data_IF_565076009962
#
_entry.id   IF_565076009962
#
_cell.length_a   1.000
_cell.length_b   1.000
_cell.length_c   1.000
_cell.angle_alpha   90.00
_cell.angle_beta   90.00
_cell.angle_gamma   90.00
#
_symmetry.space_group_name_H-M   'P 1'
#
loop_
_entity.id
_entity.type
_entity.pdbx_description
1 polymer ?
#
# COMPACT_ATOMS: atom_id res chain seq x y z
N UNK A 1 -2.29 -26.84 -30.57
CA UNK A 1 -3.62 -27.27 -29.87
C UNK A 1 -4.10 -27.76 -29.17
N UNK A 2 -3.40 -28.92 -28.43
CA UNK A 2 -3.16 -28.95 -26.79
C UNK A 2 -3.58 -27.72 -26.23
N UNK A 3 -2.34 -26.78 -25.86
CA UNK A 3 -2.62 -25.61 -24.92
C UNK A 3 -4.12 -25.04 -25.17
N UNK A 4 -3.88 -24.68 -26.79
CA UNK A 4 -5.29 -23.83 -26.88
C UNK A 4 -6.14 -24.63 -26.32
N UNK A 5 -7.11 -26.05 -26.18
CA UNK A 5 -8.13 -27.16 -25.68
C UNK A 5 -7.77 -26.88 -24.38
N UNK A 6 -6.84 -26.61 -23.71
CA UNK A 6 -6.47 -26.47 -22.09
C UNK A 6 -6.97 -25.28 -21.83
N UNK A 7 -6.48 -24.27 -22.37
CA UNK A 7 -6.81 -22.92 -21.91
C UNK A 7 -8.73 -22.49 -22.24
N UNK A 8 -9.25 -22.85 -23.60
CA UNK A 8 -10.43 -23.02 -23.69
C UNK A 8 -11.47 -23.68 -22.73
N UNK A 9 -11.27 -25.20 -22.26
CA UNK A 9 -11.66 -26.10 -21.14
C UNK A 9 -11.59 -25.07 -19.76
N UNK A 10 -10.21 -24.51 -19.43
CA UNK A 10 -10.07 -23.30 -18.26
C UNK A 10 -10.61 -22.30 -18.22
N UNK A 11 -11.11 -21.76 -19.92
CA UNK A 11 -12.04 -20.55 -19.66
C UNK A 11 -13.59 -21.08 -19.57
N UNK A 12 -13.41 -22.12 -20.09
CA UNK A 12 -15.26 -22.65 -20.07
C UNK A 12 -15.70 -22.99 -18.40
N UNK A 13 -14.56 -23.49 -17.58
CA UNK A 13 -14.74 -23.88 -16.05
C UNK A 13 -15.22 -22.89 -15.55
N UNK A 14 -14.03 -21.57 -15.65
CA UNK A 14 -13.40 -20.33 -14.28
C UNK A 14 -15.03 -19.96 -14.18
N UNK A 15 -16.23 -19.86 -14.82
CA UNK A 15 -17.09 -18.99 -14.11
C UNK A 15 -18.09 -19.97 -13.07
N UNK A 16 -17.52 -21.23 -13.47
CA UNK A 16 -18.74 -21.96 -12.05
C UNK A 16 -17.70 -22.33 -11.11
N UNK A 17 -16.74 -22.19 -11.40
CA UNK A 17 -15.82 -22.75 -10.42
C UNK A 17 -15.23 -21.25 -9.66
N UNK A 18 -15.08 -20.50 -9.96
CA UNK A 18 -15.44 -19.04 -8.85
C UNK A 18 -16.96 -18.82 -8.29
N UNK A 19 -18.08 -19.18 -9.23
CA UNK A 19 -19.67 -19.16 -8.22
C UNK A 19 -19.75 -20.09 -6.94
N UNK A 20 -19.04 -21.37 -7.02
CA UNK A 20 -19.15 -22.10 -6.17
C UNK A 20 -17.95 -22.18 -5.23
N UNK A 21 -16.48 -21.74 -5.22
CA UNK A 21 -15.53 -21.13 -4.67
C UNK A 21 -15.99 -20.65 -2.63
N UNK A 22 -16.72 -20.08 -3.04
CA UNK A 22 -16.73 -19.13 -1.88
C UNK A 22 -17.81 -20.12 -0.84
N UNK A 23 -18.56 -20.60 -1.11
CA UNK A 23 -19.38 -21.93 -0.42
C UNK A 23 -18.33 -23.22 -0.40
N UNK A 24 -17.69 -23.57 -1.09
CA UNK A 24 -16.26 -24.63 -0.59
C UNK A 24 -15.34 -23.89 0.35
N UNK A 25 -14.81 -22.80 0.38
CA UNK A 25 -14.05 -21.77 1.53
C UNK A 25 -14.74 -21.96 2.83
N UNK A 26 -15.76 -21.25 2.86
CA UNK A 26 -16.99 -21.61 4.09
C UNK A 26 -16.82 -22.65 4.37
N UNK A 27 -17.29 -23.72 3.68
CA UNK A 27 -17.35 -25.60 4.54
C UNK A 27 -16.30 -25.53 4.98
N UNK A 28 -15.05 -25.40 3.34
CA UNK A 28 -13.70 -25.87 4.34
C UNK A 28 -13.23 -25.18 5.76
N UNK A 29 -13.45 -24.18 5.99
CA UNK A 29 -13.10 -23.03 7.10
C UNK A 29 -14.21 -23.90 8.13
N UNK A 30 -15.34 -24.38 7.89
CA UNK A 30 -16.10 -25.05 9.08
C UNK A 30 -15.48 -26.31 9.65
N UNK A 31 -15.07 -26.82 8.44
CA UNK A 31 -14.12 -28.31 8.88
C UNK A 31 -12.66 -27.82 9.47
N UNK A 32 -12.15 -27.05 9.43
CA UNK A 32 -10.98 -26.63 9.87
C UNK A 32 -11.18 -26.27 11.66
N UNK A 33 -12.53 -25.64 12.10
CA UNK A 33 -12.48 -25.08 13.04
C UNK A 33 -13.28 -26.55 14.45
N UNK A 34 -13.81 -27.48 13.26
CA UNK A 34 -14.16 -28.54 14.05
C UNK A 34 -13.15 -29.47 14.76
N UNK A 35 -11.79 -29.38 13.95
CA UNK A 35 -10.66 -29.81 14.31
C UNK A 35 -9.89 -29.19 15.10
N UNK A 36 -9.84 -27.52 15.16
CA UNK A 36 -9.02 -26.73 15.99
C UNK A 36 -10.23 -26.09 16.31
N UNK A 37 -10.41 -26.40 17.93
CA UNK A 37 -11.81 -25.39 18.84
C UNK A 37 -10.85 -23.97 19.06
N UNK A 38 -9.80 -23.86 18.88
CA UNK A 38 -9.04 -22.45 19.37
C UNK A 38 -8.61 -21.90 18.13
N UNK A 39 -8.64 -22.04 17.20
CA UNK A 39 -8.60 -22.11 15.49
C UNK A 39 -7.93 -20.99 15.02
N UNK A 40 -8.51 -19.61 15.83
CA UNK A 40 -8.71 -18.56 16.00
C UNK A 40 -8.03 -17.13 16.66
N UNK A 41 -7.12 -17.59 17.12
CA UNK A 41 -6.17 -17.07 17.98
C UNK A 41 -5.00 -15.76 17.42
N UNK A 42 -4.78 -15.81 16.17
CA UNK A 42 -4.13 -14.58 15.64
C UNK A 42 -5.40 -13.42 15.11
N UNK A 43 -6.45 -14.26 14.58
CA UNK A 43 -7.85 -13.24 13.98
C UNK A 43 -8.24 -12.32 15.72
N UNK A 44 -8.64 -13.25 16.45
CA UNK A 44 -8.92 -12.43 17.63
C UNK A 44 -8.06 -11.96 18.22
N UNK A 45 -6.81 -11.74 18.14
CA UNK A 45 -5.52 -10.58 18.78
C UNK A 45 -5.21 -9.45 18.11
N UNK A 46 -5.46 -9.71 16.68
CA UNK A 46 -5.66 -8.71 15.29
C UNK A 46 -6.95 -7.56 15.63
N UNK A 47 -8.35 -8.58 15.78
CA UNK A 47 -9.51 -7.53 15.61
C UNK A 47 -9.55 -6.54 17.00
N UNK A 48 -9.05 -7.65 18.31
CA UNK A 48 -9.24 -6.45 19.48
C UNK A 48 -8.42 -5.82 19.38
N UNK A 49 -6.80 -5.81 18.89
CA UNK A 49 -6.19 -4.67 19.12
C UNK A 49 -6.55 -3.45 17.98
N UNK A 50 -7.33 -3.64 16.88
CA UNK A 50 -8.25 -2.46 16.36
C UNK A 50 -9.42 -1.87 17.24
N UNK A 51 -10.01 -2.96 18.09
CA UNK A 51 -11.52 -2.42 18.79
C UNK A 51 -11.02 -1.94 19.93
N UNK A 52 -9.73 -2.00 20.31
CA UNK A 52 -9.71 -1.15 22.07
C UNK A 52 -9.14 0.49 21.72
N UNK A 53 -8.10 0.43 20.03
CA UNK A 53 -7.95 1.46 19.15
C UNK A 53 -9.06 2.56 19.15
N UNK A 54 -10.39 1.51 18.32
CA UNK A 54 -11.23 2.38 17.79
C UNK A 54 -12.19 2.85 19.55
N UNK A 55 -12.21 1.77 20.27
CA UNK A 55 -13.18 2.87 21.40
C UNK A 55 -11.88 3.89 22.36
N UNK A 56 -11.00 3.59 22.55
CA UNK A 56 -9.98 5.05 22.70
C UNK A 56 -10.68 6.23 21.81
N UNK A 57 -10.71 6.22 20.82
CA UNK A 57 -10.83 7.30 20.11
C UNK A 57 -12.00 7.95 19.66
N UNK A 58 -12.90 7.02 20.43
CA UNK A 58 -14.18 7.36 20.34
C UNK A 58 -14.98 7.43 21.95
N UNK A 59 -14.76 8.67 22.73
CA UNK A 59 -15.26 8.47 24.00
C UNK A 59 -16.70 8.93 24.08
N UNK A 60 -16.95 9.49 22.54
CA UNK A 60 -18.46 10.15 22.60
C UNK A 60 -19.78 9.02 22.23
N UNK A 61 -19.58 7.82 22.31
CA UNK A 61 -20.34 7.23 22.23
C UNK A 61 -21.23 6.66 23.33
N UNK A 62 -22.26 7.84 24.02
CA UNK A 62 -22.39 7.43 25.05
C UNK A 62 -24.05 7.64 24.99
N UNK A 63 -24.73 7.96 23.85
CA UNK A 63 -26.12 7.70 23.86
C UNK A 63 -26.75 7.02 22.61
N UNK A 64 -28.18 6.94 22.46
CA UNK A 64 -28.54 5.89 21.21
C UNK A 64 -28.83 4.66 20.93
N UNK A 65 -28.85 3.77 21.43
CA UNK A 65 -29.01 2.36 20.63
C UNK A 65 -28.00 2.07 20.83
N UNK A 66 -27.95 0.74 21.96
CA UNK A 66 -26.73 -0.35 21.93
C UNK A 66 -26.17 -0.89 20.29
N UNK A 67 -27.10 -1.44 19.78
CA UNK A 67 -27.28 -1.84 18.48
C UNK A 67 -26.63 -1.09 17.07
N UNK A 68 -26.65 0.25 17.27
CA UNK A 68 -26.30 1.30 16.86
C UNK A 68 -24.57 1.55 17.26
N UNK A 69 -24.36 1.19 18.26
CA UNK A 69 -23.23 1.67 18.60
C UNK A 69 -22.54 -0.09 18.81
N UNK A 70 -22.76 -0.77 18.68
CA UNK A 70 -22.01 -1.87 18.07
C UNK A 70 -21.72 -2.34 16.59
N UNK A 71 -22.99 -1.53 15.86
CA UNK A 71 -22.95 -1.48 14.18
C UNK A 71 -21.55 -1.03 14.07
N UNK A 72 -21.50 0.40 14.38
CA UNK A 72 -20.19 1.36 14.13
C UNK A 72 -19.05 1.11 15.09
N UNK A 73 -19.20 0.34 15.96
CA UNK A 73 -17.62 0.04 16.57
C UNK A 73 -17.32 -1.16 15.74
N UNK A 74 -17.72 -1.95 15.49
CA UNK A 74 -17.78 -3.08 14.06
C UNK A 74 -17.48 -2.66 13.15
N UNK A 75 -18.20 -1.71 12.36
CA UNK A 75 -17.66 -1.69 10.95
C UNK A 75 -15.86 -0.26 11.12
N UNK A 76 -16.11 0.21 11.89
CA UNK A 76 -14.69 0.71 12.53
C UNK A 76 -13.48 0.31 12.72
N UNK A 77 -13.87 -1.12 13.23
CA UNK A 77 -12.60 -2.02 13.83
C UNK A 77 -12.34 -2.73 13.14
N UNK A 78 -13.90 -3.39 12.09
CA UNK A 78 -13.10 -4.02 10.98
C UNK A 78 -12.02 -3.13 9.44
N UNK A 79 -12.81 -2.26 9.04
CA UNK A 79 -12.05 -1.16 8.35
C UNK A 79 -10.75 -0.71 8.95
N UNK A 80 -10.26 -0.45 10.35
CA UNK A 80 -8.92 -0.04 10.45
C UNK A 80 -7.98 -1.40 10.56
N UNK A 81 -8.82 -2.89 10.94
CA UNK A 81 -7.93 -4.18 11.35
C UNK A 81 -7.69 -4.27 9.84
N UNK A 82 -8.29 -4.06 8.49
CA UNK A 82 -8.42 -4.64 7.05
C UNK A 82 -7.23 -3.56 6.65
N UNK A 83 -7.43 -2.30 6.93
CA UNK A 83 -5.83 -1.41 6.25
C UNK A 83 -4.66 -1.66 6.83
N UNK A 84 -4.48 -2.20 8.10
CA UNK A 84 -3.58 -2.87 8.66
C UNK A 84 -2.90 -3.79 7.53
N UNK A 85 -3.68 -4.76 6.85
CA UNK A 85 -3.08 -6.02 6.27
C UNK A 85 -2.08 -5.71 4.79
N UNK A 86 -2.35 -4.00 4.11
CA UNK A 86 -1.54 -3.49 3.34
C UNK A 86 -0.53 -3.16 3.62
N UNK A 87 0.01 -3.31 4.88
CA UNK A 87 1.57 -2.69 5.52
C UNK A 87 1.46 -4.10 6.71
N UNK A 88 0.85 -5.09 6.29
CA UNK A 88 1.55 -6.21 7.10
C UNK A 88 2.78 -6.68 7.62
N UNK A 89 3.00 -6.85 9.24
CA UNK A 89 3.81 -7.18 9.74
C UNK A 89 4.50 -9.05 9.02
N UNK A 90 5.91 -8.79 8.49
CA UNK A 90 6.02 -10.11 7.45
C UNK A 90 6.44 -11.09 8.44
N UNK A 91 6.87 -10.99 10.30
CA UNK A 91 7.35 -11.57 11.15
C UNK A 91 5.93 -11.82 11.82
N UNK A 92 4.59 -11.78 11.54
CA UNK A 92 3.42 -12.07 12.59
C UNK A 92 3.09 -12.73 10.99
N UNK A 93 2.18 -14.15 11.64
CA UNK A 93 1.52 -15.01 11.07
C UNK A 93 0.57 -14.14 10.55
N UNK A 94 -0.36 -14.34 9.71
CA UNK A 94 -1.76 -13.88 8.61
C UNK A 94 -2.60 -14.14 9.55
N UNK A 95 -3.74 -13.42 9.02
CA UNK A 95 -4.71 -13.85 10.61
C UNK A 95 -5.52 -15.08 9.99
N UNK A 96 -6.16 -15.94 10.32
CA UNK A 96 -6.67 -16.99 10.07
C UNK A 96 -7.81 -17.17 8.93
N UNK A 97 -8.87 -16.08 9.38
CA UNK A 97 -9.95 -15.53 8.84
C UNK A 97 -9.38 -15.53 7.23
N UNK A 98 -8.27 -14.58 6.82
CA UNK A 98 -8.08 -13.96 5.47
C UNK A 98 -6.82 -14.54 4.94
N UNK A 99 -6.27 -15.86 5.22
CA UNK A 99 -5.12 -17.03 5.18
C UNK A 99 -5.26 -17.35 3.78
N UNK A 100 -6.78 -17.75 3.16
CA UNK A 100 -6.42 -17.65 1.47
C UNK A 100 -5.94 -16.50 0.70
N UNK A 101 -6.23 -15.14 1.36
CA UNK A 101 -6.48 -14.03 0.25
C UNK A 101 -4.71 -13.29 0.44
N UNK A 102 -4.44 -14.23 1.71
CA UNK A 102 -2.77 -13.46 1.57
C UNK A 102 -1.82 -12.70 0.57
N UNK A 103 -2.25 -13.96 -0.42
CA UNK A 103 -1.31 -13.01 -1.42
C UNK A 103 -2.04 -11.97 -2.15
N UNK A 104 -3.30 -12.02 -2.10
CA UNK A 104 -3.89 -10.96 -2.74
C UNK A 104 -3.79 -9.37 -1.93
N UNK A 105 -3.32 -9.64 -0.74
CA UNK A 105 -3.27 -8.79 0.31
C UNK A 105 -1.95 -7.65 0.03
N UNK A 106 -1.04 -8.98 0.36
CA UNK A 106 0.60 -8.75 -0.44
C UNK A 106 0.89 -7.92 -1.53
N UNK A 107 0.55 -8.32 -2.51
CA UNK A 107 -0.24 -7.78 -3.80
C UNK A 107 -0.34 -6.20 -4.07
N UNK A 108 -1.58 -5.82 -3.15
CA UNK A 108 -2.18 -4.91 -2.70
C UNK A 108 -0.92 -3.72 -1.61
N UNK A 109 -0.28 -4.27 -1.15
CA UNK A 109 0.44 -4.11 -0.19
C UNK A 109 1.70 -3.29 -0.95
N UNK A 110 2.33 -3.69 -1.69
CA UNK A 110 2.85 -3.60 -2.75
C UNK A 110 2.48 -2.49 -3.75
N UNK A 111 1.65 -2.32 -4.09
CA UNK A 111 0.94 -1.17 -4.66
C UNK A 111 0.54 -0.23 -3.61
N UNK A 112 0.06 -0.22 -2.91
CA UNK A 112 0.06 0.84 -1.70
C UNK A 112 1.71 1.73 -1.35
N UNK A 113 2.33 0.48 -1.42
CA UNK A 113 3.82 1.07 -1.02
C UNK A 113 4.27 1.74 -2.13
N UNK A 114 4.43 1.31 -3.47
CA UNK A 114 5.04 2.31 -4.77
C UNK A 114 3.93 3.48 -4.75
N UNK A 115 2.92 2.93 -4.87
CA UNK A 115 2.25 4.46 -4.80
C UNK A 115 2.33 5.51 -3.66
N UNK A 116 2.43 5.30 -2.46
CA UNK A 116 2.94 6.28 -1.64
C UNK A 116 4.46 6.62 -1.34
N UNK A 117 5.00 5.74 -2.04
CA UNK A 117 6.41 6.53 -2.12
C UNK A 117 6.53 7.20 -3.40
N UNK A 118 5.83 7.03 -4.49
CA UNK A 118 6.03 8.14 -5.53
C UNK A 118 5.38 9.28 -5.48
N UNK A 119 4.30 9.58 -4.92
CA UNK A 119 3.66 10.06 -3.99
C UNK A 119 4.29 11.38 -3.28
N UNK A 120 5.20 10.71 -1.98
CA UNK A 120 6.33 11.08 -1.22
C UNK A 120 7.46 12.05 -2.33
N UNK A 121 7.68 11.75 -3.21
CA UNK A 121 8.69 12.10 -4.13
C UNK A 121 8.53 13.23 -4.74
N UNK A 122 7.05 12.78 -5.71
CA UNK A 122 6.62 14.37 -6.07
C UNK A 122 6.30 15.43 -4.83
N UNK A 123 5.83 15.29 -3.88
CA UNK A 123 5.64 16.12 -3.18
C UNK A 123 6.90 16.71 -2.65
N UNK A 124 7.74 15.77 -2.20
CA UNK A 124 9.67 16.78 -1.98
C UNK A 124 10.24 17.20 -3.30
N UNK A 125 9.66 16.42 -4.57
CA UNK A 125 10.78 17.53 -5.22
C UNK A 125 9.81 19.09 -5.40
N UNK A 126 8.46 18.49 -5.66
CA UNK A 126 7.32 20.19 -6.33
C UNK A 126 7.24 20.56 -4.86
N UNK A 127 7.85 20.61 -4.09
CA UNK A 127 8.19 21.69 -2.65
C UNK A 127 9.34 22.31 -2.50
N UNK A 128 10.78 21.43 -3.04
CA UNK A 128 12.15 21.79 -3.04
C UNK A 128 12.30 23.32 -4.49
N UNK A 129 10.90 23.13 -5.27
CA UNK A 129 11.35 23.84 -6.69
C UNK A 129 10.02 24.48 -6.83
N UNK A 130 9.62 25.27 -6.25
CA UNK A 130 8.31 26.31 -6.34
C UNK A 130 8.27 26.81 -7.95
N UNK A 131 9.14 27.06 -9.06
CA UNK A 131 8.97 27.24 -10.48
C UNK A 131 8.07 26.16 -11.17
N UNK A 132 8.59 24.44 -10.41
CA UNK A 132 7.72 23.60 -11.24
C UNK A 132 6.55 23.41 -10.60
N UNK A 133 6.14 23.89 -9.84
CA UNK A 133 5.25 23.59 -8.78
C UNK A 133 3.61 23.38 -9.43
N UNK A 134 3.63 24.47 -10.63
CA UNK A 134 2.47 24.46 -11.55
C UNK A 134 2.13 24.04 -12.27
N UNK A 135 3.35 23.28 -12.89
CA UNK A 135 3.45 22.38 -14.23
C UNK A 135 3.11 21.12 -14.28
N UNK A 136 1.84 21.34 -14.90
CA UNK A 136 1.49 19.49 -15.36
C UNK A 136 2.06 18.60 -15.94
N UNK A 137 2.92 18.83 -16.95
CA UNK A 137 3.63 18.47 -17.88
C UNK A 137 4.51 17.50 -17.12
N UNK A 138 5.61 18.15 -16.68
CA UNK A 138 6.61 17.90 -15.62
C UNK A 138 6.13 16.64 -14.45
N UNK A 139 5.03 16.89 -13.64
CA UNK A 139 4.44 16.38 -12.79
C UNK A 139 4.09 14.63 -13.38
N UNK A 140 3.57 14.86 -14.79
CA UNK A 140 3.57 13.69 -15.52
C UNK A 140 4.46 13.31 -15.68
N UNK A 141 5.48 14.01 -16.25
CA UNK A 141 6.65 12.88 -16.49
C UNK A 141 7.64 12.50 -15.30
N UNK A 142 7.33 13.59 -13.82
CA UNK A 142 8.66 12.93 -12.79
C UNK A 142 7.46 11.35 -12.70
N UNK A 143 5.82 11.42 -12.48
CA UNK A 143 5.06 10.54 -11.92
C UNK A 143 5.65 9.25 -12.65
N UNK A 144 5.67 9.31 -14.08
CA UNK A 144 5.80 7.96 -15.09
C UNK A 144 7.75 7.39 -14.96
N UNK A 145 8.73 8.37 -14.92
CA UNK A 145 10.02 7.97 -14.30
C UNK A 145 10.38 7.37 -13.30
N UNK A 146 9.97 7.63 -12.05
CA UNK A 146 9.55 7.66 -10.53
C UNK A 146 9.05 6.16 -10.64
N UNK A 147 7.49 5.80 -11.66
CA UNK A 147 6.75 4.68 -11.18
C UNK A 147 7.60 3.55 -12.04
N UNK A 148 8.18 3.83 -13.63
CA UNK A 148 8.88 2.78 -13.82
C UNK A 148 10.28 2.25 -13.20
N UNK A 149 10.73 3.20 -12.54
CA UNK A 149 12.10 3.03 -11.90
C UNK A 149 11.84 2.01 -10.24
N UNK A 150 10.37 2.35 -9.89
CA UNK A 150 9.97 1.59 -8.93
C UNK A 150 8.97 0.28 -9.05
N UNK A 151 9.10 -0.53 -10.23
CA UNK A 151 7.99 -1.40 -10.43
C UNK A 151 9.01 -2.77 -9.33
N UNK A 152 10.06 -3.04 -9.33
CA UNK A 152 10.39 -3.95 -8.62
C UNK A 152 10.76 -3.63 -7.15
N UNK A 153 10.07 -2.71 -6.96
CA UNK A 153 9.99 -2.58 -5.28
C UNK A 153 8.94 -3.31 -4.62
N UNK A 154 9.54 -4.17 -4.07
CA UNK A 154 8.26 -5.34 -3.32
C UNK A 154 8.30 -5.10 -1.99
N UNK A 155 9.69 -4.52 -1.44
CA UNK A 155 9.77 -4.38 -0.20
C UNK A 155 10.51 -2.75 0.27
N UNK A 156 10.65 -3.06 1.67
CA UNK A 156 11.11 -1.54 1.84
C UNK A 156 12.97 -1.64 1.42
N UNK A 157 13.37 -3.33 1.99
CA UNK A 157 14.96 -3.32 1.87
C UNK A 157 15.03 -3.34 -0.22
N UNK A 158 14.08 -2.98 -0.70
CA UNK A 158 14.23 -2.99 -2.21
C UNK A 158 13.92 -1.71 -2.85
N UNK A 159 13.55 -0.77 -1.84
CA UNK A 159 13.76 0.68 -1.80
C UNK A 159 14.88 1.39 -1.74
N UNK A 160 15.53 0.84 -0.25
CA UNK A 160 16.87 1.15 0.00
C UNK A 160 17.74 1.18 -1.27
N UNK A 161 17.53 0.25 -2.10
CA UNK A 161 18.25 0.15 -3.43
C UNK A 161 18.55 0.80 -4.89
N UNK A 162 17.23 0.94 -4.68
CA UNK A 162 16.48 1.34 -5.47
C UNK A 162 16.41 2.99 -5.51
N UNK A 163 16.01 3.57 -4.40
CA UNK A 163 16.24 5.23 -3.90
C UNK A 163 17.49 6.11 -4.30
N UNK A 164 19.21 5.54 -4.92
CA UNK A 164 20.04 6.28 -5.03
C UNK A 164 20.02 6.72 -6.91
N UNK A 165 19.35 5.55 -7.52
CA UNK A 165 19.04 5.79 -8.89
C UNK A 165 18.04 6.40 -9.49
N UNK A 166 16.79 6.21 -8.31
CA UNK A 166 15.69 7.71 -8.19
C UNK A 166 16.01 8.92 -7.80
N UNK A 167 16.82 9.16 -6.87
CA UNK A 167 17.54 10.94 -6.59
C UNK A 167 18.19 11.08 -7.73
N UNK A 168 18.81 10.44 -8.78
CA UNK A 168 19.89 10.44 -9.70
C UNK A 168 18.75 10.90 -10.71
N UNK A 169 17.72 10.16 -11.23
CA UNK A 169 17.05 10.44 -12.11
C UNK A 169 16.10 11.45 -12.19
N UNK A 170 15.61 12.25 -10.74
CA UNK A 170 14.92 13.09 -10.28
C UNK A 170 15.76 14.07 -10.55
N UNK A 171 17.15 14.34 -10.22
CA UNK A 171 17.63 15.66 -10.41
C UNK A 171 17.81 15.90 -11.83
N UNK A 172 18.31 14.57 -12.91
CA UNK A 172 18.52 14.65 -13.98
C UNK A 172 16.99 15.40 -14.58
N UNK A 173 15.85 15.05 -14.46
CA UNK A 173 14.41 15.50 -14.95
C UNK A 173 14.31 16.86 -14.46
N UNK A 174 14.40 17.07 -13.61
CA UNK A 174 14.56 18.43 -13.35
C UNK A 174 15.55 19.75 -13.98
N UNK A 175 16.62 19.27 -14.29
CA UNK A 175 17.76 20.13 -14.95
C UNK A 175 17.45 19.98 -16.52
N UNK A 176 17.03 18.76 -17.09
CA UNK A 176 16.30 18.69 -18.47
C UNK A 176 15.51 19.54 -18.42
N UNK A 177 14.27 19.68 -17.39
CA UNK A 177 13.04 20.94 -17.81
C UNK A 177 13.88 21.87 -17.36
N UNK A 178 14.09 21.99 -16.75
CA UNK A 178 14.84 23.90 -16.59
C UNK A 178 15.14 24.15 -17.31
N UNK A 179 15.89 23.60 -18.20
CA UNK A 179 16.86 23.66 -19.83
C UNK A 179 15.65 23.99 -20.24
N UNK A 180 14.71 23.06 -20.37
CA UNK A 180 13.66 23.17 -21.39
C UNK A 180 12.68 24.84 -21.48
N UNK A 181 13.08 24.81 -19.99
CA UNK A 181 12.34 26.56 -19.95
C UNK A 181 13.19 27.19 -20.09
N UNK A 182 14.12 27.31 -20.43
CA UNK A 182 15.18 28.38 -20.37
C UNK A 182 16.04 29.02 -18.80
N UNK A 183 15.90 28.41 -17.53
CA UNK A 183 15.84 29.06 -16.39
C UNK A 183 17.34 27.99 -16.52
N UNK A 184 17.82 28.71 -15.44
CA UNK A 184 19.03 28.16 -14.59
C UNK A 184 18.97 26.49 -14.08
N UNK A 185 19.88 25.86 -14.33
CA UNK A 185 19.98 24.03 -13.50
C UNK A 185 20.15 24.64 -12.40
N UNK A 186 19.56 24.20 -10.80
CA UNK A 186 19.87 23.34 -9.70
C UNK A 186 21.30 23.84 -9.64
N UNK A 187 21.16 24.62 -8.67
CA UNK A 187 22.64 24.81 -7.73
C UNK A 187 22.86 23.34 -6.88
N UNK A 188 24.32 23.37 -6.77
CA UNK A 188 25.00 21.93 -6.10
C UNK A 188 24.08 21.73 -4.40
N UNK A 189 24.19 22.64 -4.01
CA UNK A 189 23.43 22.48 -2.53
C UNK A 189 22.39 21.81 -2.67
N UNK A 190 21.37 22.43 -3.30
CA UNK A 190 19.71 21.97 -3.60
C UNK A 190 19.79 20.67 -4.23
N UNK A 191 20.84 20.16 -5.36
CA UNK A 191 20.88 18.90 -5.84
C UNK A 191 21.42 17.79 -4.56
N UNK A 192 22.13 18.35 -3.82
CA UNK A 192 22.78 17.21 -2.71
C UNK A 192 21.75 17.38 -1.67
N UNK A 193 20.80 18.61 -1.08
CA UNK A 193 19.48 18.76 -0.16
C UNK A 193 18.44 17.53 -0.61
N UNK A 194 18.13 17.69 -1.90
CA UNK A 194 17.22 16.95 -2.84
C UNK A 194 17.37 15.64 -2.56
N UNK A 195 18.79 15.11 -3.07
CA UNK A 195 19.14 13.72 -2.81
C UNK A 195 18.86 12.87 -1.51
N UNK A 196 19.48 13.72 -0.71
CA UNK A 196 19.28 13.53 0.49
C UNK A 196 17.85 13.12 1.10
N UNK A 197 16.83 13.88 0.80
CA UNK A 197 15.40 14.28 1.53
C UNK A 197 14.60 12.87 0.49
N UNK A 198 15.01 12.55 -0.78
CA UNK A 198 14.88 11.72 -1.26
C UNK A 198 15.28 10.49 -0.61
N UNK A 199 16.69 9.95 -0.42
CA UNK A 199 16.79 8.85 -0.01
C UNK A 199 16.46 8.41 1.49
N UNK A 200 16.25 9.90 2.26
CA UNK A 200 15.39 9.03 3.95
C UNK A 200 14.02 8.88 3.63
N UNK A 201 13.23 8.64 2.15
CA UNK A 201 12.28 8.44 1.91
C UNK A 201 12.14 7.38 1.99
N UNK A 202 12.80 6.08 1.61
CA UNK A 202 13.13 4.81 1.77
C UNK A 202 12.79 4.20 3.09
N UNK A 203 12.67 5.27 4.14
CA UNK A 203 12.45 4.59 5.48
C UNK A 203 11.00 4.73 5.96
N UNK A 204 10.40 3.73 6.46
CA UNK A 204 8.83 3.83 6.88
C UNK A 204 8.43 4.70 7.77
N UNK A 205 9.82 5.73 8.47
CA UNK A 205 9.57 6.38 9.86
C UNK A 205 9.44 7.58 9.21
N UNK A 206 9.51 7.52 8.16
CA UNK A 206 9.42 9.11 7.34
C UNK A 206 8.53 10.19 7.46
N UNK A 207 8.36 11.18 7.77
CA UNK A 207 6.89 12.09 8.04
C UNK A 207 6.08 12.32 6.67
N UNK A 208 7.28 12.24 5.49
CA UNK A 208 5.87 12.77 4.60
C UNK A 208 5.24 11.26 3.49
N UNK A 209 6.02 10.20 4.04
CA UNK A 209 5.96 9.22 3.90
C UNK A 209 4.23 8.84 4.37
N UNK A 210 4.72 9.27 5.90
CA UNK A 210 3.75 8.91 6.60
C UNK A 210 2.59 9.73 6.57
N UNK A 211 2.65 11.01 5.99
CA UNK A 211 1.75 12.01 5.29
C UNK A 211 0.95 11.53 4.31
N UNK A 212 1.28 10.78 3.34
CA UNK A 212 0.71 10.50 1.97
C UNK A 212 -0.27 9.26 2.64
N UNK A 213 0.01 8.55 3.51
CA UNK A 213 -0.12 6.66 3.95
C UNK A 213 -1.59 7.36 4.36
N UNK A 214 -1.73 8.32 4.93
CA UNK A 214 -2.61 8.61 6.11
C UNK A 214 -3.80 9.16 5.25
#
# INVERSE_FOLDING_TARGET
MHIDMANFTIKLMRPDLIARSIDYEKTKFAELLKIQPDGLGVTRKWVLKHLDVVKASNPQLHSTDKDTIVRILTAKTIDQAYLELLQWDESMPFPETVMMDEGRFRTLGEHCLRITVVGAILLVTLSSIKQLQGNSAFKELLRQHVTVLLEEAHSNKDLEKLMPNVATQVIKDIDDYLKKIGSSELDVESKRLLSGQILEIASPSHKIRQLVCK
#
